data_IF_518055702975
#
_entry.id   IF_518055702975
#
_cell.length_a   1.000
_cell.length_b   1.000
_cell.length_c   1.000
_cell.angle_alpha   90.00
_cell.angle_beta   90.00
_cell.angle_gamma   90.00
#
_symmetry.space_group_name_H-M   'P 1'
#
loop_
_entity.id
_entity.type
_entity.pdbx_description
1 polymer ?
#
# COMPACT_ATOMS: atom_id res chain seq x y z
N UNK A 1 31.39 -77.67 26.25
CA UNK A 1 31.53 -76.02 25.90
C UNK A 1 29.73 -75.85 25.63
N UNK A 2 29.74 -74.63 25.96
CA UNK A 2 28.09 -74.55 26.43
C UNK A 2 28.17 -73.18 25.59
N UNK A 3 27.45 -73.07 24.65
CA UNK A 3 27.14 -71.52 23.78
C UNK A 3 25.90 -70.94 24.74
N UNK A 4 26.29 -69.43 25.15
CA UNK A 4 25.48 -68.82 25.58
C UNK A 4 24.73 -67.83 24.44
N UNK A 5 23.75 -67.61 24.68
CA UNK A 5 22.62 -67.10 23.09
C UNK A 5 22.30 -65.75 23.87
N UNK A 6 22.89 -64.51 23.42
CA UNK A 6 22.05 -63.74 23.92
C UNK A 6 20.79 -63.14 23.13
N UNK A 7 19.55 -63.02 23.46
CA UNK A 7 18.77 -62.54 23.18
C UNK A 7 18.74 -61.15 23.10
N UNK A 8 18.63 -60.64 22.07
CA UNK A 8 18.56 -58.86 21.63
C UNK A 8 16.80 -58.65 22.04
N UNK A 9 16.19 -57.94 22.97
CA UNK A 9 15.19 -57.46 23.13
C UNK A 9 15.05 -55.88 22.66
N UNK A 10 14.34 -55.87 21.24
CA UNK A 10 14.05 -54.92 21.02
C UNK A 10 12.77 -54.09 21.16
N UNK A 11 12.54 -53.38 22.29
CA UNK A 11 11.33 -52.36 22.90
C UNK A 11 11.25 -51.31 21.29
N UNK A 12 10.14 -51.91 21.32
CA UNK A 12 9.84 -50.75 19.82
C UNK A 12 8.58 -50.07 21.18
N UNK A 13 9.60 -48.56 20.89
CA UNK A 13 8.82 -46.92 21.32
C UNK A 13 7.35 -46.75 20.37
N UNK A 14 6.11 -46.74 20.86
CA UNK A 14 4.91 -46.79 20.15
C UNK A 14 5.31 -44.81 20.42
N UNK A 15 5.09 -44.23 19.80
CA UNK A 15 4.99 -42.54 19.82
C UNK A 15 3.63 -42.31 19.30
N UNK A 16 2.77 -42.56 20.23
CA UNK A 16 1.14 -42.10 20.18
C UNK A 16 0.96 -40.55 20.37
N UNK A 17 1.16 -39.48 18.57
CA UNK A 17 0.91 -38.59 18.24
C UNK A 17 -0.22 -38.40 18.65
N UNK A 18 -0.87 -37.57 20.27
CA UNK A 18 -1.90 -37.06 20.10
C UNK A 18 -2.48 -35.60 19.69
N UNK A 19 -3.22 -35.93 18.27
CA UNK A 19 -3.42 -34.40 17.73
C UNK A 19 -4.62 -33.96 18.73
N UNK A 20 -4.08 -32.72 18.91
CA UNK A 20 -4.95 -31.77 19.66
C UNK A 20 -5.35 -30.98 18.64
N UNK A 21 -6.98 -31.37 18.41
CA UNK A 21 -7.74 -30.76 17.96
C UNK A 21 -7.79 -29.51 18.59
N UNK A 22 -7.82 -27.99 17.92
CA UNK A 22 -7.55 -27.07 18.24
C UNK A 22 -9.45 -26.51 18.47
N UNK A 23 -9.71 -25.80 19.39
CA UNK A 23 -10.97 -26.00 19.77
C UNK A 23 -11.29 -24.56 18.90
N UNK A 24 -12.62 -24.95 17.96
CA UNK A 24 -13.19 -23.88 17.46
C UNK A 24 -12.20 -22.55 18.17
N UNK A 25 -11.80 -21.38 17.56
CA UNK A 25 -11.81 -20.23 18.13
C UNK A 25 -13.33 -19.70 17.96
N UNK A 26 -13.46 -19.12 19.33
CA UNK A 26 -14.53 -18.38 19.82
C UNK A 26 -15.09 -17.24 18.58
N UNK A 27 -16.43 -16.69 17.59
CA UNK A 27 -16.19 -15.42 16.89
C UNK A 27 -15.81 -14.42 17.54
N UNK A 28 -15.09 -14.09 16.63
CA UNK A 28 -14.40 -12.71 17.11
C UNK A 28 -15.69 -11.61 17.40
N UNK A 29 -15.52 -10.83 18.87
CA UNK A 29 -16.06 -9.27 18.15
C UNK A 29 -16.23 -8.57 17.45
N UNK A 30 -17.31 -8.52 16.94
CA UNK A 30 -17.41 -6.82 15.79
C UNK A 30 -16.50 -5.68 16.38
N UNK A 31 -15.88 -5.24 15.34
CA UNK A 31 -14.78 -4.25 15.41
C UNK A 31 -15.34 -3.38 15.63
N UNK A 32 -14.74 -2.38 16.99
CA UNK A 32 -15.60 -1.08 17.20
C UNK A 32 -15.26 -0.30 15.91
N UNK A 33 -16.62 0.92 15.88
CA UNK A 33 -17.23 1.92 15.30
C UNK A 33 -15.84 3.04 15.04
N UNK A 34 -15.91 3.12 13.52
CA UNK A 34 -14.78 4.10 13.22
C UNK A 34 -14.97 5.09 14.17
N UNK A 35 -14.03 6.41 14.64
CA UNK A 35 -14.01 7.21 15.18
C UNK A 35 -14.62 8.54 14.10
N UNK A 36 -14.76 9.73 14.62
CA UNK A 36 -15.23 11.15 14.13
C UNK A 36 -14.44 11.91 14.62
N UNK A 37 -14.42 12.89 13.54
CA UNK A 37 -13.46 14.12 13.73
C UNK A 37 -14.65 15.29 13.92
N UNK A 38 -14.39 16.58 14.40
CA UNK A 38 -15.26 17.85 15.21
C UNK A 38 -16.14 17.90 13.83
N UNK A 39 -16.41 17.56 12.53
CA UNK A 39 -17.40 17.90 11.39
C UNK A 39 -17.88 17.01 11.25
N UNK A 40 -17.85 15.92 12.44
CA UNK A 40 -18.53 14.53 12.02
C UNK A 40 -18.21 13.69 10.87
N UNK A 41 -17.30 13.49 10.01
CA UNK A 41 -16.84 12.96 9.25
C UNK A 41 -16.26 11.88 9.82
N UNK A 42 -15.66 10.61 9.41
CA UNK A 42 -14.56 9.69 9.78
C UNK A 42 -13.35 10.16 10.06
N UNK A 43 -12.69 9.83 11.09
CA UNK A 43 -11.28 10.63 11.48
C UNK A 43 -10.81 8.95 11.12
N UNK A 44 -9.86 9.55 9.97
CA UNK A 44 -8.50 8.60 9.85
C UNK A 44 -7.63 8.54 11.19
N UNK A 45 -7.22 9.88 11.19
CA UNK A 45 -6.15 9.77 13.11
C UNK A 45 -6.71 8.94 13.85
N UNK A 46 -5.65 8.50 14.70
CA UNK A 46 -5.44 7.86 16.10
C UNK A 46 -6.18 8.96 17.00
N UNK A 47 -5.75 9.28 18.28
CA UNK A 47 -6.32 9.74 19.01
C UNK A 47 -5.10 9.38 20.52
N UNK A 48 -5.34 10.42 21.47
CA UNK A 48 -4.57 10.18 22.55
C UNK A 48 -4.22 9.65 23.12
N UNK A 49 -5.50 8.62 23.38
CA UNK A 49 -5.88 7.15 24.34
C UNK A 49 -5.63 6.04 22.93
N UNK A 50 -5.12 6.01 21.52
CA UNK A 50 -5.48 5.19 21.06
C UNK A 50 -3.93 5.72 19.63
N UNK A 51 -3.05 5.43 19.89
CA UNK A 51 -2.12 5.91 18.96
C UNK A 51 -1.53 4.57 17.85
N UNK A 52 -1.32 4.91 17.33
CA UNK A 52 -0.93 4.43 16.10
C UNK A 52 -1.24 4.74 14.50
N UNK A 53 -0.33 3.83 13.77
CA UNK A 53 -0.28 4.05 12.29
C UNK A 53 -1.12 3.30 11.25
N UNK A 54 -1.61 3.52 9.98
CA UNK A 54 -1.90 2.59 8.86
C UNK A 54 -1.19 1.64 8.27
N UNK A 55 -0.96 0.11 8.10
CA UNK A 55 -0.33 -0.60 7.91
C UNK A 55 -0.41 -1.44 6.39
N UNK A 56 0.01 -0.74 6.11
CA UNK A 56 -0.49 -2.04 3.82
C UNK A 56 -0.28 -3.30 4.14
N UNK A 57 -1.07 -4.32 3.57
CA UNK A 57 -0.19 -5.60 3.56
C UNK A 57 1.34 -6.08 3.54
N UNK A 58 1.62 -6.53 4.37
CA UNK A 58 3.36 -6.56 3.81
C UNK A 58 3.81 -7.19 3.00
N UNK A 59 3.46 -8.24 2.12
CA UNK A 59 3.43 -9.22 1.09
C UNK A 59 2.71 -8.75 -0.21
N UNK A 60 1.53 -7.31 -0.12
CA UNK A 60 0.73 -7.26 -1.08
C UNK A 60 1.40 -6.80 -2.78
N UNK A 61 0.89 -7.84 -3.65
CA UNK A 61 1.46 -7.05 -4.93
C UNK A 61 0.22 -6.39 -5.12
N UNK A 62 0.57 -5.23 -6.08
CA UNK A 62 -0.01 -3.79 -6.13
C UNK A 62 -0.87 -4.06 -7.22
N UNK A 63 -0.86 -5.03 -7.92
CA UNK A 63 -1.96 -4.78 -8.99
C UNK A 63 -3.08 -4.98 -8.39
N UNK A 64 -3.98 -4.45 -8.70
CA UNK A 64 -5.63 -4.00 -8.72
C UNK A 64 -6.50 -3.75 -9.94
N UNK A 65 -7.51 -4.00 -10.54
CA UNK A 65 -8.25 -4.33 -11.86
C UNK A 65 -9.45 -3.81 -11.43
N UNK A 66 -9.94 -2.65 -11.93
CA UNK A 66 -11.59 -2.41 -11.85
C UNK A 66 -11.71 -2.36 -13.75
N UNK A 67 -12.15 -4.18 -13.78
CA UNK A 67 -13.01 -3.98 -14.94
C UNK A 67 -14.32 -3.80 -15.04
N UNK A 68 -14.84 -3.14 -16.20
CA UNK A 68 -16.10 -2.66 -16.37
C UNK A 68 -16.91 -2.15 -14.83
N UNK A 69 -16.80 -1.91 -14.26
CA UNK A 69 -17.08 -1.37 -12.73
C UNK A 69 -17.42 -2.27 -12.00
N UNK A 70 -16.55 -3.20 -12.00
CA UNK A 70 -16.16 -4.74 -11.21
C UNK A 70 -14.89 -4.77 -10.28
N UNK A 71 -15.06 -4.31 -9.08
CA UNK A 71 -13.19 -4.24 -8.23
C UNK A 71 -13.08 -5.99 -8.23
N UNK A 72 -12.17 -6.34 -8.80
CA UNK A 72 -11.15 -7.06 -8.47
C UNK A 72 -10.69 -6.68 -6.85
N UNK A 73 -11.34 -7.78 -6.22
CA UNK A 73 -11.14 -7.55 -4.91
C UNK A 73 -8.93 -7.31 -4.37
N UNK A 74 -9.05 -6.11 -3.05
CA UNK A 74 -7.69 -5.77 -2.62
C UNK A 74 -6.80 -7.26 -2.10
N UNK A 75 -5.44 -7.04 -2.53
CA UNK A 75 -4.79 -7.87 -2.80
C UNK A 75 -4.27 -8.79 -1.77
N UNK A 76 -5.17 -8.45 -0.77
CA UNK A 76 -5.16 -9.07 0.75
C UNK A 76 -5.72 -10.62 0.59
N UNK A 77 -6.37 -10.59 -0.79
CA UNK A 77 -6.88 -11.88 -0.98
C UNK A 77 -6.46 -12.22 -2.55
N UNK A 78 -5.60 -11.87 -3.39
CA UNK A 78 -4.65 -12.18 -4.42
C UNK A 78 -3.53 -12.82 -4.41
N UNK A 79 -3.18 -13.99 -5.15
CA UNK A 79 -2.29 -14.78 -5.05
C UNK A 79 -1.03 -13.66 -5.45
N UNK A 80 0.15 -13.94 -5.14
CA UNK A 80 1.00 -12.99 -5.21
C UNK A 80 1.46 -12.17 -6.81
N UNK A 81 0.99 -12.52 -7.62
CA UNK A 81 1.08 -12.03 -8.82
C UNK A 81 -0.29 -11.37 -9.52
N UNK A 82 -1.30 -10.60 -9.90
CA UNK A 82 -2.26 -10.45 -10.73
C UNK A 82 -1.52 -10.46 -12.02
N UNK A 83 -2.19 -10.85 -13.07
CA UNK A 83 -1.43 -10.78 -14.60
C UNK A 83 -1.43 -9.73 -14.94
N UNK A 84 -0.20 -9.48 -15.59
CA UNK A 84 -0.01 -8.32 -16.04
C UNK A 84 -0.44 -7.90 -17.14
N UNK A 85 -1.30 -9.22 -18.16
CA UNK A 85 -2.08 -8.90 -19.08
C UNK A 85 -3.41 -8.21 -18.99
N UNK A 86 -3.50 -8.25 -17.62
CA UNK A 86 -5.02 -7.29 -17.21
C UNK A 86 -4.59 -5.42 -17.15
N UNK A 87 -3.51 -5.30 -16.72
CA UNK A 87 -3.06 -3.95 -17.18
C UNK A 87 -3.52 -3.37 -18.40
N UNK A 88 -4.36 -2.20 -18.76
CA UNK A 88 -4.40 -1.73 -20.39
C UNK A 88 -2.71 -1.12 -20.55
N UNK A 89 -1.93 -1.54 -20.19
CA UNK A 89 -1.07 -0.32 -20.56
C UNK A 89 -0.97 -0.32 -22.58
N UNK A 90 -0.11 1.09 -22.65
CA UNK A 90 0.21 1.05 -24.34
C UNK A 90 1.50 0.75 -24.13
N UNK A 91 1.85 0.39 -25.31
CA UNK A 91 2.91 -0.73 -25.72
C UNK A 91 4.60 -0.39 -25.28
N UNK A 92 4.66 0.96 -25.21
CA UNK A 92 6.18 1.54 -24.96
C UNK A 92 6.18 1.23 -23.11
N UNK A 93 4.68 1.49 -22.49
CA UNK A 93 4.79 0.89 -20.93
C UNK A 93 4.68 0.52 -20.65
N UNK A 94 3.76 -1.16 -21.19
CA UNK A 94 4.11 -2.25 -21.29
C UNK A 94 6.26 -3.12 -21.06
N UNK A 95 6.65 -2.43 -21.82
CA UNK A 95 7.69 -2.61 -22.27
C UNK A 95 8.95 -2.30 -21.11
N UNK A 96 8.62 -1.05 -20.62
CA UNK A 96 9.15 0.10 -19.73
C UNK A 96 8.94 -0.72 -18.32
N UNK A 97 7.82 -1.11 -17.88
CA UNK A 97 7.47 -1.99 -17.07
C UNK A 97 8.28 -3.26 -17.35
N UNK A 98 7.94 -4.01 -17.64
CA UNK A 98 8.35 -5.34 -18.11
C UNK A 98 10.46 -5.25 -17.90
N UNK A 99 11.28 -4.04 -18.19
CA UNK A 99 12.22 -3.83 -17.91
C UNK A 99 12.58 -3.15 -16.66
N UNK A 100 12.00 -2.49 -16.00
CA UNK A 100 12.25 -2.34 -14.56
C UNK A 100 12.21 -3.52 -13.72
N UNK A 101 10.50 -4.16 -14.09
CA UNK A 101 10.56 -5.62 -13.07
C UNK A 101 11.86 -6.53 -13.01
N UNK A 102 12.12 -6.50 -14.46
CA UNK A 102 13.44 -7.73 -14.96
C UNK A 102 14.52 -6.60 -14.17
N UNK A 103 15.05 -5.76 -13.89
CA UNK A 103 15.78 -4.73 -12.84
C UNK A 103 15.74 -5.16 -11.61
N UNK A 104 14.61 -5.97 -11.03
CA UNK A 104 14.22 -6.15 -9.33
C UNK A 104 14.42 -4.65 -8.96
N UNK A 105 14.18 -3.53 -9.78
CA UNK A 105 14.12 -2.38 -8.70
C UNK A 105 15.70 -1.40 -8.82
N UNK A 106 16.47 -1.72 -9.43
CA UNK A 106 17.84 -1.23 -9.95
C UNK A 106 17.57 0.27 -9.92
N UNK A 107 16.44 0.77 -10.79
CA UNK A 107 16.36 2.21 -11.17
C UNK A 107 14.81 2.81 -10.36
N UNK A 108 14.30 2.17 -9.56
CA UNK A 108 13.73 2.66 -8.35
C UNK A 108 13.65 4.08 -8.09
N UNK A 109 13.47 5.07 -8.04
CA UNK A 109 13.35 6.19 -7.47
C UNK A 109 13.33 6.26 -5.77
N UNK A 110 12.41 5.00 -4.98
CA UNK A 110 12.22 4.97 -4.20
C UNK A 110 13.41 4.89 -3.19
N UNK A 111 14.63 3.94 -3.86
CA UNK A 111 15.35 2.80 -3.41
C UNK A 111 16.65 4.51 -3.28
N UNK A 112 16.14 4.98 -3.52
CA UNK A 112 17.32 6.44 -4.28
C UNK A 112 16.87 7.36 -3.33
N UNK A 113 16.28 7.10 -2.48
CA UNK A 113 15.49 8.41 -1.29
C UNK A 113 14.23 9.50 -1.76
N UNK A 114 13.66 8.49 -3.12
CA UNK A 114 12.42 9.97 -3.58
C UNK A 114 11.59 9.91 -3.16
N UNK A 115 10.93 10.61 -3.07
CA UNK A 115 9.16 10.30 -2.72
C UNK A 115 8.36 9.67 -3.03
N UNK A 116 7.55 8.08 -2.86
CA UNK A 116 6.61 7.23 -3.32
C UNK A 116 5.76 7.56 -4.19
N UNK A 117 5.45 9.13 -4.26
CA UNK A 117 4.31 9.18 -4.98
C UNK A 117 2.76 8.42 -5.19
N UNK A 118 1.61 9.19 -5.55
CA UNK A 118 0.74 8.38 -5.93
C UNK A 118 -0.12 7.63 -4.63
N UNK A 119 -0.09 6.24 -5.90
CA UNK A 119 -0.62 5.21 -4.96
C UNK A 119 -0.09 4.54 -3.96
N UNK A 120 0.94 4.62 -4.06
CA UNK A 120 2.39 3.70 -4.01
C UNK A 120 2.56 4.59 -2.48
N UNK A 121 2.43 5.17 -1.89
CA UNK A 121 2.80 5.72 -0.37
C UNK A 121 1.59 4.88 0.43
N UNK A 122 0.45 4.64 0.03
CA UNK A 122 -0.49 3.23 0.51
C UNK A 122 -0.01 2.55 1.08
N UNK A 123 1.22 1.99 0.26
CA UNK A 123 2.08 0.77 -0.15
C UNK A 123 3.53 0.87 -0.04
N UNK A 124 3.86 1.67 1.22
CA UNK A 124 5.25 1.97 1.74
C UNK A 124 5.57 1.26 2.89
N UNK A 125 6.87 0.48 2.85
CA UNK A 125 7.18 -0.39 4.43
C UNK A 125 7.19 0.63 5.37
N UNK A 126 6.89 0.33 6.74
CA UNK A 126 6.43 1.55 8.10
C UNK A 126 5.20 1.77 8.00
N UNK A 127 4.12 1.66 7.31
CA UNK A 127 3.14 2.56 7.68
C UNK A 127 2.78 3.99 7.34
N UNK A 128 1.70 4.27 7.36
CA UNK A 128 1.48 6.23 7.17
C UNK A 128 0.50 6.45 8.17
N UNK A 129 0.55 7.78 8.68
CA UNK A 129 -0.62 8.40 9.16
C UNK A 129 -1.79 9.20 8.44
N UNK A 130 -2.50 9.39 8.67
CA UNK A 130 -3.51 10.29 7.69
C UNK A 130 -4.08 10.96 8.73
N UNK A 131 -3.90 12.39 8.97
CA UNK A 131 -4.09 13.43 9.74
C UNK A 131 -5.51 14.00 9.68
N UNK A 132 -6.52 14.05 10.02
CA UNK A 132 -8.00 15.06 9.56
C UNK A 132 -7.84 16.35 10.21
N UNK A 133 -7.28 17.32 9.83
CA UNK A 133 -7.82 18.59 9.88
C UNK A 133 -8.68 19.53 9.86
N UNK A 134 -9.77 19.35 10.90
CA UNK A 134 -11.45 19.98 10.23
C UNK A 134 -11.03 21.41 10.47
N UNK A 135 -10.23 22.21 11.14
CA UNK A 135 -10.56 23.96 11.01
C UNK A 135 -9.65 24.04 9.90
N UNK A 136 -8.64 23.42 9.26
CA UNK A 136 -8.47 24.07 8.01
C UNK A 136 -8.91 23.57 6.55
N UNK A 137 -9.60 22.56 7.02
CA UNK A 137 -10.51 21.23 5.96
C UNK A 137 -9.30 21.14 4.83
N UNK A 138 -8.49 20.14 5.46
CA UNK A 138 -7.37 19.45 4.79
C UNK A 138 -7.29 18.35 5.63
N UNK A 139 -6.52 17.04 4.77
CA UNK A 139 -6.23 16.09 5.20
C UNK A 139 -4.73 16.02 5.29
N UNK A 140 -4.04 15.82 5.73
CA UNK A 140 -2.30 14.87 5.62
C UNK A 140 -2.43 13.73 5.88
N UNK A 141 -1.57 13.15 4.47
CA UNK A 141 -1.08 11.76 4.76
C UNK A 141 0.04 11.56 4.92
N UNK A 142 0.77 11.14 5.89
CA UNK A 142 2.33 11.00 6.58
C UNK A 142 2.84 9.85 5.73
N UNK A 143 3.76 9.40 5.40
CA UNK A 143 4.61 8.22 4.94
C UNK A 143 5.33 8.54 5.58
N UNK A 144 5.88 7.35 6.30
CA UNK A 144 7.61 7.20 6.70
C UNK A 144 8.55 6.88 6.05
N UNK A 145 8.15 5.92 5.60
CA UNK A 145 9.16 5.57 4.20
C UNK A 145 9.39 5.95 3.34
N UNK A 146 10.42 6.34 2.55
CA UNK A 146 11.01 6.72 1.68
C UNK A 146 11.87 8.41 2.60
N UNK A 147 11.75 9.51 1.77
CA UNK A 147 12.33 11.01 2.58
C UNK A 147 11.20 11.75 3.73
N UNK A 148 10.43 10.37 4.46
CA UNK A 148 9.30 11.68 5.47
C UNK A 148 8.63 12.57 4.75
N UNK A 149 7.79 11.97 3.49
CA UNK A 149 7.14 12.73 2.76
C UNK A 149 5.59 12.73 3.22
N UNK A 150 4.81 13.66 2.48
CA UNK A 150 3.26 14.36 3.20
C UNK A 150 3.36 14.52 2.15
N UNK A 151 1.89 14.36 2.27
CA UNK A 151 0.88 14.86 0.80
C UNK A 151 -0.71 15.47 1.60
N UNK A 152 -0.97 16.87 0.84
CA UNK A 152 -2.36 17.78 1.76
C UNK A 152 -2.98 16.99 0.54
N UNK A 153 -4.34 16.83 1.10
CA UNK A 153 -5.93 16.96 0.35
C UNK A 153 -6.62 17.80 0.75
N UNK A 154 -6.91 18.70 0.09
CA UNK A 154 -7.53 20.15 0.31
C UNK A 154 -8.92 19.34 0.17
N UNK A 155 -9.87 19.71 0.90
CA UNK A 155 -11.32 19.46 1.23
C UNK A 155 -11.97 20.64 1.61
N UNK A 156 -12.37 21.93 0.99
CA UNK A 156 -12.34 23.27 1.40
C UNK A 156 -13.23 23.59 0.19
N UNK A 157 -13.20 22.58 -1.03
CA UNK A 157 -14.21 22.99 -2.50
C UNK A 157 -13.36 23.41 -3.84
N UNK A 158 -12.14 23.79 -2.56
CA UNK A 158 -11.30 24.69 -4.23
C UNK A 158 -11.13 23.60 -4.98
N UNK A 159 -10.84 24.32 -6.37
CA UNK A 159 -10.64 23.41 -7.46
C UNK A 159 -8.81 23.50 -8.10
N UNK A 160 -8.18 22.76 -9.12
CA UNK A 160 -6.72 22.17 -9.01
C UNK A 160 -6.40 23.87 -9.46
N UNK A 161 -5.17 24.27 -9.02
CA UNK A 161 -4.60 25.87 -9.21
C UNK A 161 -4.33 25.34 -11.02
N UNK A 162 -4.66 26.56 -11.78
CA UNK A 162 -3.85 27.09 -13.58
C UNK A 162 -2.32 26.63 -13.00
N UNK A 163 -1.66 26.05 -13.46
CA UNK A 163 -0.52 26.04 -14.38
C UNK A 163 0.52 26.13 -12.76
N UNK A 164 -0.29 24.87 -12.32
CA UNK A 164 0.81 24.86 -10.51
C UNK A 164 2.17 23.83 -11.36
N UNK A 165 3.25 23.88 -10.72
CA UNK A 165 4.09 22.89 -10.71
C UNK A 165 4.26 21.67 -10.76
N UNK A 166 3.87 20.49 -12.16
CA UNK A 166 3.90 18.97 -11.37
C UNK A 166 5.16 19.16 -10.62
N UNK A 167 4.50 18.13 -9.28
CA UNK A 167 5.25 17.57 -8.20
C UNK A 167 5.16 15.88 -7.83
N UNK A 168 5.94 15.55 -7.18
CA UNK A 168 6.00 13.94 -6.73
C UNK A 168 4.24 13.26 -6.29
N UNK A 169 3.99 14.02 -5.71
CA UNK A 169 2.68 13.84 -4.92
C UNK A 169 1.21 14.71 -6.11
N UNK A 170 1.84 15.70 -6.60
CA UNK A 170 0.65 16.33 -7.83
C UNK A 170 -0.14 17.09 -6.62
N UNK A 171 -0.96 18.41 -6.74
CA UNK A 171 -2.60 18.50 -6.27
C UNK A 171 -3.66 17.67 -6.16
N UNK A 172 -3.98 17.86 -5.28
CA UNK A 172 -4.93 16.65 -4.60
C UNK A 172 -6.08 17.85 -3.94
N UNK A 173 -7.35 17.70 -4.49
CA UNK A 173 -8.36 18.01 -3.67
C UNK A 173 -9.49 16.81 -3.33
N UNK A 174 -10.12 17.16 -2.05
CA UNK A 174 -11.18 15.59 -1.75
C UNK A 174 -12.68 16.47 -1.75
N UNK A 175 -13.34 15.51 -1.76
CA UNK A 175 -14.71 15.65 -1.29
C UNK A 175 -15.41 14.67 -0.25
N UNK A 176 -16.13 14.67 0.66
CA UNK A 176 -16.82 13.69 1.12
C UNK A 176 -18.14 13.44 0.85
N UNK A 177 -17.84 12.38 0.69
CA UNK A 177 -19.26 11.31 0.27
C UNK A 177 -19.75 10.43 1.45
N UNK A 178 -20.44 11.02 2.25
CA UNK A 178 -20.97 10.29 3.57
C UNK A 178 -19.50 9.64 4.39
N UNK A 179 -19.03 8.41 4.30
CA UNK A 179 -18.27 8.01 5.26
C UNK A 179 -16.52 7.90 4.41
N UNK A 180 -17.18 8.39 3.06
CA UNK A 180 -15.94 8.08 1.99
C UNK A 180 -15.38 9.36 1.34
N UNK A 181 -14.11 9.72 1.67
CA UNK A 181 -13.28 10.92 1.41
C UNK A 181 -12.91 10.28 -0.04
N UNK A 182 -12.94 10.95 -1.25
CA UNK A 182 -12.81 10.40 -2.65
C UNK A 182 -11.71 12.31 -2.94
N UNK A 183 -11.37 11.36 -3.54
CA UNK A 183 -9.78 12.42 -3.91
C UNK A 183 -9.71 12.44 -5.09
N UNK A 184 -9.59 13.62 -6.37
CA UNK A 184 -9.34 13.82 -7.06
C UNK A 184 -7.70 14.35 -7.51
N UNK A 185 -6.98 13.80 -8.24
CA UNK A 185 -5.45 14.39 -7.94
C UNK A 185 -5.17 14.39 -9.39
N UNK A 186 -4.07 15.65 -9.75
CA UNK A 186 -3.26 15.47 -10.91
C UNK A 186 -1.94 16.51 -10.70
N UNK A 187 -1.20 16.68 -11.70
CA UNK A 187 0.14 17.06 -11.68
C UNK A 187 1.01 16.32 -11.08
N UNK A 188 1.04 15.21 -11.51
CA UNK A 188 2.43 14.36 -11.80
C UNK A 188 3.21 14.84 -12.31
N UNK A 189 4.64 14.58 -11.95
CA UNK A 189 5.96 14.92 -12.26
C UNK A 189 6.61 13.78 -13.29
N UNK A 190 5.74 13.00 -13.24
CA UNK A 190 6.26 11.28 -13.66
C UNK A 190 7.61 10.47 -13.86
N UNK A 191 7.87 11.17 -12.61
CA UNK A 191 9.67 10.83 -12.18
C UNK A 191 9.23 9.38 -10.81
N UNK A 192 8.06 9.23 -10.32
CA UNK A 192 8.04 8.26 -9.32
C UNK A 192 7.63 7.07 -10.25
N UNK A 193 7.11 5.51 -9.59
CA UNK A 193 6.43 4.50 -10.22
C UNK A 193 5.43 4.28 -9.36
N UNK A 194 4.18 4.29 -9.91
CA UNK A 194 3.03 3.96 -9.62
C UNK A 194 2.72 2.57 -8.43
N UNK A 195 3.50 1.57 -8.58
CA UNK A 195 4.18 0.66 -7.81
C UNK A 195 5.01 -0.14 -7.46
N UNK A 196 5.32 -0.39 -6.71
CA UNK A 196 7.08 -1.77 -6.51
C UNK A 196 7.52 -1.93 -7.41
N UNK A 197 6.65 -2.33 -8.09
CA UNK A 197 6.94 -3.39 -9.45
C UNK A 197 7.76 -2.55 -10.95
N UNK A 198 7.21 -1.34 -10.81
CA UNK A 198 7.82 -0.17 -11.72
C UNK A 198 6.52 0.22 -12.52
N UNK A 199 5.79 -0.09 -12.07
CA UNK A 199 4.51 0.53 -12.86
C UNK A 199 4.64 2.22 -13.69
N UNK A 200 4.86 2.26 -15.10
CA UNK A 200 5.28 3.69 -15.30
C UNK A 200 3.98 4.38 -15.57
N UNK A 201 4.13 6.05 -15.49
CA UNK A 201 3.07 7.24 -15.64
C UNK A 201 3.35 7.99 -16.61
N UNK A 202 2.51 8.62 -16.89
CA UNK A 202 2.98 10.23 -17.41
C UNK A 202 2.65 11.66 -16.90
N UNK A 203 3.02 12.38 -17.36
CA UNK A 203 2.45 13.88 -16.95
C UNK A 203 1.36 13.98 -17.39
N UNK A 204 0.47 13.38 -17.43
CA UNK A 204 -1.17 13.37 -18.05
C UNK A 204 -1.90 12.42 -16.71
N UNK A 205 -1.05 11.88 -15.75
CA UNK A 205 -1.56 11.32 -14.34
C UNK A 205 -3.00 11.77 -13.73
N UNK A 206 -3.98 11.27 -13.54
CA UNK A 206 -4.70 12.02 -13.25
C UNK A 206 -5.80 10.39 -12.37
N UNK A 207 -5.66 10.80 -10.94
CA UNK A 207 -6.20 9.97 -9.78
C UNK A 207 -7.32 10.26 -9.29
N UNK A 208 -8.00 9.39 -9.47
CA UNK A 208 -9.42 9.25 -8.24
C UNK A 208 -9.55 7.92 -7.22
N UNK A 209 -9.32 8.87 -6.35
CA UNK A 209 -9.39 8.17 -5.18
C UNK A 209 -10.42 7.54 -3.96
N UNK A 210 -10.49 6.55 -3.30
CA UNK A 210 -11.69 6.81 -2.18
C UNK A 210 -10.66 5.98 -1.01
N UNK A 211 -10.63 7.13 -0.44
CA UNK A 211 -10.31 6.46 1.36
C UNK A 211 -11.22 6.43 1.94
N UNK A 212 -11.90 5.50 2.82
CA UNK A 212 -12.65 5.04 4.05
C UNK A 212 -12.56 3.87 4.90
N UNK A 213 -12.72 4.32 6.57
CA UNK A 213 -12.74 3.62 7.19
C UNK A 213 -13.93 2.69 7.91
N UNK A 214 -14.38 1.80 7.60
CA UNK A 214 -15.25 1.27 7.76
C UNK A 214 -15.60 0.71 9.36
N UNK A 215 -14.73 0.46 9.81
CA UNK A 215 -14.63 0.26 11.33
C UNK A 215 -12.63 1.03 12.01
N UNK A 216 -13.02 0.79 13.20
CA UNK A 216 -11.46 1.20 13.89
C UNK A 216 -10.62 0.88 13.65
N UNK A 217 -10.29 -0.45 12.65
CA UNK A 217 -9.29 -1.25 12.60
C UNK A 217 -8.93 -1.20 11.53
N UNK A 218 -9.71 -1.15 10.62
CA UNK A 218 -9.87 -1.17 8.83
C UNK A 218 -9.46 0.02 8.15
N UNK A 219 -8.85 0.50 7.39
CA UNK A 219 -8.99 1.30 6.44
C UNK A 219 -9.14 0.97 4.81
N UNK A 220 -9.38 1.24 4.35
CA UNK A 220 -9.95 0.82 2.76
C UNK A 220 -9.18 2.32 1.66
N UNK A 221 -8.54 1.57 0.85
CA UNK A 221 -7.94 3.03 0.02
C UNK A 221 -8.61 1.75 -1.35
N UNK A 222 -8.78 2.99 -2.07
CA UNK A 222 -9.15 2.22 -3.68
C UNK A 222 -8.55 4.02 -4.71
N UNK A 223 -8.10 3.32 -5.98
CA UNK A 223 -7.75 4.29 -6.78
C UNK A 223 -7.78 3.65 -7.97
N UNK A 224 -8.57 4.63 -8.62
CA UNK A 224 -8.83 4.62 -10.22
C UNK A 224 -7.55 5.41 -11.32
N UNK A 225 -6.91 4.80 -12.06
CA UNK A 225 -5.59 5.45 -12.53
C UNK A 225 -6.32 6.08 -14.07
N UNK A 226 -6.11 6.93 -14.51
CA UNK A 226 -6.83 7.42 -15.99
C UNK A 226 -4.60 8.19 -16.24
N UNK A 227 -4.52 7.68 -17.32
CA UNK A 227 -3.48 8.32 -17.54
C UNK A 227 -3.30 7.98 -19.59
N UNK A 228 -3.98 8.18 -20.55
CA UNK A 228 -4.14 7.98 -21.72
C UNK A 228 -2.48 8.09 -22.57
N UNK A 229 -1.47 8.80 -21.74
CA UNK A 229 -0.53 8.47 -22.02
C UNK A 229 0.26 7.27 -21.75
N UNK A 230 -0.02 6.72 -20.65
CA UNK A 230 0.92 5.32 -20.66
C UNK A 230 -0.47 3.99 -20.70
N UNK A 231 -1.63 4.38 -20.86
CA UNK A 231 -2.77 3.29 -20.80
C UNK A 231 -3.90 3.50 -22.06
N UNK A 232 -4.16 2.75 -22.59
CA UNK A 232 -5.34 2.25 -23.18
C UNK A 232 -6.87 2.38 -22.90
N UNK A 233 -7.25 2.23 -21.54
CA UNK A 233 -8.17 2.99 -20.57
C UNK A 233 -7.90 2.70 -19.11
N UNK A 234 -8.82 3.20 -18.39
CA UNK A 234 -9.08 3.46 -17.19
C UNK A 234 -8.48 2.26 -16.62
N UNK A 235 -8.16 2.18 -15.62
CA UNK A 235 -7.88 0.79 -14.41
C UNK A 235 -7.88 0.92 -13.21
N UNK A 236 -7.39 0.49 -12.18
CA UNK A 236 -7.56 0.48 -10.60
C UNK A 236 -7.54 -0.58 -9.65
N UNK A 237 -7.53 0.15 -8.19
CA UNK A 237 -7.50 -0.82 -7.23
C UNK A 237 -7.51 -0.48 -6.23
N UNK A 238 -6.89 -1.24 -4.82
CA UNK A 238 -6.81 -0.44 -3.50
C UNK A 238 -6.20 -1.67 -2.50
N UNK A 239 -6.44 -1.22 -1.45
CA UNK A 239 -5.73 -2.19 -0.58
C UNK A 239 -6.84 -2.10 0.83
N UNK A 240 -6.52 -2.89 1.63
CA UNK A 240 -7.02 -3.00 3.27
C UNK A 240 -5.72 -2.70 4.20
N UNK A 241 -6.03 -1.63 4.61
CA UNK A 241 -4.67 -1.06 5.34
C UNK A 241 -5.62 -1.59 7.16
N UNK A 242 -4.49 -1.62 7.74
CA UNK A 242 -4.85 -2.24 9.19
C UNK A 242 -4.20 -1.14 10.20
N UNK A 243 -5.51 -0.62 11.06
CA UNK A 243 -4.96 -0.10 12.37
C UNK A 243 -3.71 -0.75 13.36
N UNK A 244 -2.37 -0.42 13.46
CA UNK A 244 -1.23 -0.88 13.95
C UNK A 244 -1.20 -0.13 15.33
N UNK A 245 -1.72 -0.60 16.59
CA UNK A 245 -2.05 -0.20 17.95
C UNK A 245 -0.83 0.15 18.51
N UNK A 246 -0.16 1.17 18.98
CA UNK A 246 1.23 1.65 19.57
C UNK A 246 1.98 1.79 18.92
N UNK A 247 2.08 1.67 17.60
CA UNK A 247 3.20 2.49 16.68
C UNK A 247 3.16 3.82 16.26
N UNK A 248 3.80 4.40 16.94
CA UNK A 248 3.94 5.95 16.09
C UNK A 248 4.78 6.00 14.75
N UNK A 249 5.21 6.79 14.57
CA UNK A 249 5.54 7.62 13.00
C UNK A 249 7.27 7.58 14.18
N UNK A 250 8.26 7.16 13.01
CA UNK A 250 9.52 7.19 14.04
C UNK A 250 10.54 7.66 13.11
N UNK A 251 11.65 8.36 13.09
CA UNK A 251 12.21 9.00 12.40
C UNK A 251 13.12 8.01 11.71
N UNK A 252 12.83 8.11 10.50
CA UNK A 252 13.66 6.96 9.13
C UNK A 252 14.52 7.72 7.85
N UNK A 253 15.77 7.74 8.33
CA UNK A 253 16.46 8.85 7.46
C UNK A 253 17.03 7.87 6.45
N UNK A 254 15.87 8.33 5.76
CA UNK A 254 16.64 7.70 4.44
C UNK A 254 17.98 7.23 3.79
N UNK A 255 18.63 8.52 3.79
CA UNK A 255 20.09 8.67 3.24
C UNK A 255 21.20 7.92 4.52
N UNK A 256 20.86 7.99 5.55
CA UNK A 256 21.53 7.39 6.24
C UNK A 256 21.74 5.45 6.48
N UNK A 257 23.34 5.58 6.12
CA UNK A 257 23.08 4.17 5.85
C UNK A 257 22.46 2.93 4.94
N UNK A 258 22.22 4.21 3.76
CA UNK A 258 21.16 3.50 2.57
C UNK A 258 22.07 2.27 1.80
N UNK A 259 22.47 1.06 2.01
CA UNK A 259 22.50 0.25 0.85
C UNK A 259 22.21 -0.24 0.08
N UNK A 260 20.92 0.24 -0.13
CA UNK A 260 19.70 -0.53 -1.05
C UNK A 260 20.27 0.03 -2.48
N UNK A 261 21.14 1.08 -2.93
CA UNK A 261 21.02 1.41 -4.60
C UNK A 261 22.21 0.27 -4.96
N UNK A 262 23.26 -0.10 -4.29
CA UNK A 262 24.12 -1.28 -4.38
C UNK A 262 23.45 -2.42 -4.30
N UNK A 263 22.35 -2.67 -3.44
CA UNK A 263 22.36 -4.22 -3.16
C UNK A 263 21.31 -4.60 -4.18
N UNK A 264 19.86 -3.63 -4.09
CA UNK A 264 18.81 -4.19 -4.65
C UNK A 264 19.42 -4.07 -6.36
N UNK A 265 20.60 -3.42 -7.02
CA UNK A 265 20.94 -3.70 -8.48
C UNK A 265 20.71 -5.32 -8.82
N UNK A 266 19.66 -5.59 -9.52
CA UNK A 266 20.11 -6.67 -10.45
C UNK A 266 20.67 -6.67 -11.51
N UNK A 267 21.50 -7.84 -12.38
CA UNK A 267 22.75 -7.87 -12.75
C UNK A 267 23.03 -6.40 -13.31
N UNK A 268 24.33 -6.06 -12.82
CA UNK A 268 24.91 -4.81 -13.74
C UNK A 268 24.86 -4.51 -14.93
N UNK A 269 23.25 -3.61 -15.28
CA UNK A 269 23.98 -3.70 -16.63
C UNK A 269 25.09 -3.58 -17.37
N UNK A 270 25.80 -4.05 -18.24
CA UNK A 270 27.16 -3.82 -18.86
C UNK A 270 26.29 -2.81 -19.92
#
# INVERSE_FOLDING_TARGET
MKRLATGSIALTLLLAAAAQAQAPRAPRAPPAPAPRDANGHVSFSGSAKDIGNWEGPANASIFFEITDGKKVSPAASLPTNPSLDDVPFQPWAKELYLKRHASLQADDPHTRCKPSGGPRMFHTPYGLEIVNSPDTNEVFVLAVGAPHSWRVIYTDGRAHPQGFKPSWYGHSVGKWEGDTLVVDSTGYNARAWLTREGVPYTDKLRLTERISRPDHNTLRYEATVDDPGAYTAKWGGGWTLRWSEGNEPFDYLCQENNRDPGRMTGPKGE
#
